data_IF_421401868565
#
_entry.id   IF_421401868565
#
_cell.length_a   1.000
_cell.length_b   1.000
_cell.length_c   1.000
_cell.angle_alpha   90.00
_cell.angle_beta   90.00
_cell.angle_gamma   90.00
#
_symmetry.space_group_name_H-M   'P 1'
#
loop_
_entity.id
_entity.type
_entity.pdbx_description
1 polymer ?
#
# COMPACT_ATOMS: atom_id res chain seq x y z
N UNK A 1 3.30 -20.50 -25.21
CA UNK A 1 2.83 -19.68 -24.40
C UNK A 1 3.04 -18.24 -24.14
N UNK A 2 1.78 -17.92 -24.05
CA UNK A 2 1.07 -18.11 -22.40
C UNK A 2 2.14 -17.21 -21.61
N UNK A 3 2.06 -15.67 -21.26
CA UNK A 3 2.65 -14.89 -20.98
C UNK A 3 3.92 -14.52 -20.98
N UNK A 4 4.70 -13.42 -20.93
CA UNK A 4 6.12 -13.29 -20.48
C UNK A 4 6.44 -13.07 -18.95
N UNK A 5 7.66 -13.49 -18.33
CA UNK A 5 7.93 -13.65 -17.18
C UNK A 5 7.42 -12.54 -16.54
N UNK A 6 8.05 -11.19 -16.97
CA UNK A 6 7.14 -9.77 -16.04
C UNK A 6 5.78 -9.99 -15.33
N UNK A 7 5.00 -10.21 -16.68
CA UNK A 7 3.27 -10.52 -16.51
C UNK A 7 3.18 -11.42 -15.79
N UNK A 8 3.63 -12.63 -15.53
CA UNK A 8 3.92 -13.48 -14.82
C UNK A 8 3.92 -13.38 -13.13
N UNK A 9 4.64 -12.51 -13.08
CA UNK A 9 5.37 -11.92 -11.64
C UNK A 9 4.39 -10.95 -11.40
N UNK A 10 4.10 -10.12 -12.17
CA UNK A 10 2.56 -9.32 -11.48
C UNK A 10 1.56 -9.82 -11.50
N UNK A 11 0.80 -10.75 -12.15
CA UNK A 11 0.18 -11.70 -11.38
C UNK A 11 0.14 -12.33 -10.08
N UNK A 12 1.04 -12.97 -9.63
CA UNK A 12 1.64 -13.75 -8.70
C UNK A 12 1.78 -12.80 -7.56
N UNK A 13 2.41 -11.17 -7.98
CA UNK A 13 2.00 -9.89 -6.82
C UNK A 13 0.99 -9.64 -6.67
N UNK A 14 -0.31 -9.77 -7.99
CA UNK A 14 -1.58 -9.50 -7.51
C UNK A 14 -2.61 -9.81 -7.09
N UNK A 15 -2.24 -11.54 -7.14
CA UNK A 15 -2.29 -12.93 -6.30
C UNK A 15 -2.12 -12.75 -4.86
N UNK A 16 -0.72 -12.66 -4.55
CA UNK A 16 0.02 -12.51 -3.14
C UNK A 16 -0.70 -11.66 -2.17
N UNK A 17 -1.62 -10.22 -3.08
CA UNK A 17 -2.54 -8.98 -2.31
C UNK A 17 -3.88 -9.13 -2.02
N UNK A 18 -4.20 -10.74 -2.94
CA UNK A 18 -5.91 -10.84 -2.58
C UNK A 18 -5.45 -11.70 -1.57
N UNK A 19 -4.62 -13.09 -1.73
CA UNK A 19 -4.66 -14.31 -1.23
C UNK A 19 -4.29 -13.64 0.79
N UNK A 20 -3.15 -13.08 1.34
CA UNK A 20 -2.33 -12.96 2.18
C UNK A 20 -3.09 -10.87 2.82
N UNK A 21 -4.60 -10.83 2.15
CA UNK A 21 -5.03 -9.59 3.04
C UNK A 21 -5.28 -9.91 3.91
N UNK A 22 -4.51 -8.48 4.99
CA UNK A 22 -4.81 -8.42 6.56
C UNK A 22 -3.88 -8.99 6.91
N UNK A 23 -3.12 -9.87 6.29
CA UNK A 23 -1.74 -10.88 7.02
C UNK A 23 -0.78 -9.75 7.25
N UNK A 24 -0.61 -8.51 6.65
CA UNK A 24 0.27 -8.18 6.97
C UNK A 24 2.22 -8.04 5.89
N UNK A 25 1.60 -8.57 5.16
CA UNK A 25 2.43 -9.06 3.91
C UNK A 25 2.51 -7.26 3.04
N UNK A 26 1.93 -6.90 3.32
CA UNK A 26 1.95 -5.39 1.75
C UNK A 26 3.20 -4.67 2.24
N UNK A 27 2.86 -4.27 3.29
CA UNK A 27 4.53 -3.53 3.27
C UNK A 27 5.74 -3.74 3.30
N UNK A 28 6.23 -5.21 3.53
CA UNK A 28 7.17 -5.56 3.04
C UNK A 28 7.51 -6.01 1.54
N UNK A 29 6.26 -6.70 0.64
CA UNK A 29 6.19 -6.65 -0.58
C UNK A 29 6.48 -4.87 -0.97
N UNK A 30 5.66 -4.00 -1.09
CA UNK A 30 6.12 -2.67 -0.88
C UNK A 30 7.96 -2.26 -1.21
N UNK A 31 8.29 -2.80 -0.14
CA UNK A 31 10.01 -2.03 0.67
C UNK A 31 10.63 -3.08 -1.02
N UNK A 32 10.35 -4.23 -0.47
CA UNK A 32 11.55 -4.96 -1.67
C UNK A 32 11.47 -5.50 -2.86
N UNK A 33 10.38 -4.73 -3.37
CA UNK A 33 10.08 -4.89 -5.04
C UNK A 33 10.11 -3.27 -5.10
N UNK A 34 9.76 -2.75 -3.88
CA UNK A 34 10.67 -1.19 -4.55
C UNK A 34 9.61 -0.48 -5.06
N UNK A 35 7.71 -0.82 -4.68
CA UNK A 35 6.98 -0.45 -5.47
C UNK A 35 6.12 1.23 -4.67
N UNK A 36 5.47 1.09 -5.66
CA UNK A 36 4.27 2.26 -5.14
C UNK A 36 3.30 1.53 -4.74
N UNK A 37 2.42 2.43 -3.81
CA UNK A 37 0.88 2.09 -3.40
C UNK A 37 0.27 2.99 -3.85
N UNK A 38 -0.62 2.12 -5.36
CA UNK A 38 -1.72 2.77 -5.72
C UNK A 38 -3.39 3.05 -4.69
N UNK A 39 -4.04 3.98 -4.85
CA UNK A 39 -4.48 4.30 -3.84
C UNK A 39 -5.73 5.62 -4.68
N UNK A 40 -6.94 5.23 -4.78
CA UNK A 40 -7.77 5.99 -5.69
C UNK A 40 -9.01 5.67 -4.93
N UNK A 41 -9.39 7.38 -4.78
CA UNK A 41 -10.87 7.93 -4.96
C UNK A 41 -11.73 7.60 -5.73
N UNK A 42 -12.87 6.87 -5.05
CA UNK A 42 -14.19 6.68 -6.47
C UNK A 42 -15.52 7.48 -5.96
N UNK A 43 -15.90 8.16 -6.67
CA UNK A 43 -17.04 8.92 -6.94
C UNK A 43 -18.44 7.67 -7.48
N UNK A 44 -18.10 6.60 -7.71
CA UNK A 44 -19.02 5.42 -8.31
C UNK A 44 -19.87 5.42 -7.39
N UNK A 45 -21.13 4.95 -8.20
CA UNK A 45 -22.46 4.84 -7.34
C UNK A 45 -22.71 3.52 -7.64
N UNK A 46 -23.72 2.87 -7.08
CA UNK A 46 -24.69 1.39 -7.08
C UNK A 46 -25.84 1.55 -6.86
N UNK A 47 -26.93 1.34 -7.90
CA UNK A 47 -28.33 0.71 -7.18
C UNK A 47 -28.29 -0.28 -6.03
N UNK A 48 -28.77 -0.04 -4.42
CA UNK A 48 -28.96 -1.64 -4.09
C UNK A 48 -30.33 -2.08 -4.26
N UNK A 49 -30.46 -3.33 -3.91
CA UNK A 49 -31.15 -4.25 -3.48
C UNK A 49 -32.97 -4.10 -3.73
N UNK A 50 -33.03 -2.45 -2.96
CA UNK A 50 -34.28 -1.51 -2.29
C UNK A 50 -33.84 -0.39 -3.72
N UNK A 51 -33.73 -0.03 -4.58
CA UNK A 51 -32.99 0.88 -5.50
C UNK A 51 -33.02 1.86 -4.85
N UNK A 52 -32.61 2.27 -4.32
CA UNK A 52 -31.50 3.28 -3.73
C UNK A 52 -30.38 3.25 -4.31
N UNK A 53 -29.92 4.78 -4.84
CA UNK A 53 -28.72 5.33 -5.06
C UNK A 53 -27.64 4.96 -3.67
N UNK A 54 -26.33 4.51 -3.54
CA UNK A 54 -25.48 4.33 -2.72
C UNK A 54 -24.10 4.64 -3.37
N UNK A 55 -23.17 5.47 -2.66
CA UNK A 55 -21.98 6.42 -2.99
C UNK A 55 -21.21 5.36 -2.44
N UNK A 56 -20.12 4.42 -3.12
CA UNK A 56 -19.20 4.02 -3.01
C UNK A 56 -18.07 4.90 -2.29
N UNK A 57 -17.66 4.31 -1.00
CA UNK A 57 -16.16 4.85 -0.86
C UNK A 57 -15.22 4.34 -0.67
N UNK A 58 -14.53 4.81 -1.63
CA UNK A 58 -12.76 4.65 -1.96
C UNK A 58 -11.68 4.42 -1.03
N UNK A 59 -10.51 4.88 -1.48
CA UNK A 59 -9.32 5.19 -0.15
C UNK A 59 -9.77 6.97 -0.66
N UNK A 60 -9.32 7.57 0.96
CA UNK A 60 -9.70 9.05 1.30
C UNK A 60 -7.63 9.22 1.58
N UNK A 61 -7.01 8.69 1.65
CA UNK A 61 -5.62 8.96 2.03
C UNK A 61 -4.72 8.39 0.80
N UNK A 62 -4.94 9.22 -0.23
CA UNK A 62 -4.35 8.96 -1.34
C UNK A 62 -2.62 10.05 -1.26
N UNK A 63 -2.37 10.44 -0.69
CA UNK A 63 -0.92 11.56 -0.05
C UNK A 63 -0.51 10.97 0.80
N UNK A 64 1.46 11.41 1.25
CA UNK A 64 1.78 11.79 2.23
C UNK A 64 1.25 12.11 3.29
N UNK A 65 1.49 12.23 5.00
CA UNK A 65 1.14 13.67 5.40
C UNK A 65 1.62 14.87 5.46
N UNK A 66 2.67 15.01 4.61
CA UNK A 66 3.18 16.40 4.05
C UNK A 66 2.95 16.71 2.70
N UNK A 67 1.98 16.16 2.25
CA UNK A 67 1.47 16.61 0.94
C UNK A 67 2.04 16.11 -0.43
N UNK A 68 2.92 15.36 -0.08
CA UNK A 68 4.08 14.68 -1.08
C UNK A 68 2.69 13.29 -1.80
N UNK A 69 3.35 12.88 -3.45
CA UNK A 69 2.48 11.87 -4.06
C UNK A 69 3.25 10.48 -3.35
N UNK A 70 2.25 9.56 -2.97
CA UNK A 70 3.22 8.27 -2.76
C UNK A 70 4.48 8.07 -3.55
N UNK A 71 5.05 7.86 -3.18
CA UNK A 71 7.02 7.45 -3.95
C UNK A 71 7.55 6.18 -3.44
N UNK A 72 8.26 5.00 -4.28
CA UNK A 72 8.37 4.44 -3.71
C UNK A 72 9.82 4.38 -3.03
N UNK A 73 10.56 3.50 -1.77
CA UNK A 73 11.55 4.04 -0.94
C UNK A 73 11.45 5.15 -0.33
N UNK A 74 10.26 5.81 0.27
CA UNK A 74 9.48 6.70 1.24
C UNK A 74 10.30 6.28 2.13
N UNK A 75 10.74 7.33 3.19
CA UNK A 75 10.76 7.10 4.52
C UNK A 75 9.17 6.55 5.24
N UNK A 76 8.62 7.21 4.88
CA UNK A 76 7.12 6.58 5.44
C UNK A 76 6.89 5.46 5.58
N UNK A 77 7.39 4.53 4.73
CA UNK A 77 7.35 2.99 5.23
C UNK A 77 8.04 2.30 6.21
N UNK A 78 9.01 2.88 6.72
CA UNK A 78 10.53 2.19 7.40
C UNK A 78 9.43 2.61 9.09
N UNK A 79 9.78 1.84 9.72
CA UNK A 79 9.78 1.89 11.00
C UNK A 79 10.84 2.74 11.88
N UNK A 80 10.67 4.28 12.21
CA UNK A 80 11.65 4.90 13.08
C UNK A 80 13.22 3.66 14.41
N UNK A 81 14.00 3.99 13.97
CA UNK A 81 14.78 3.51 15.63
C UNK A 81 13.91 4.09 16.80
N UNK A 82 13.46 3.29 17.46
CA UNK A 82 12.43 4.42 19.17
C UNK A 82 13.56 4.95 19.54
N UNK A 83 13.36 6.30 20.27
CA UNK A 83 13.97 7.61 20.26
C UNK A 83 14.61 6.96 22.12
N UNK A 84 14.29 6.04 22.58
CA UNK A 84 15.09 5.61 23.91
C UNK A 84 15.91 4.48 23.40
N UNK A 85 15.89 3.96 22.19
CA UNK A 85 17.67 3.17 21.97
C UNK A 85 18.21 4.11 21.28
N UNK A 86 17.98 4.83 20.76
CA UNK A 86 18.47 6.13 20.24
C UNK A 86 19.54 7.22 21.36
N UNK A 87 18.70 7.53 22.39
CA UNK A 87 19.16 7.96 23.69
C UNK A 87 20.50 7.71 24.55
N UNK A 88 19.86 6.00 24.10
CA UNK A 88 20.34 5.13 25.42
C UNK A 88 21.66 4.32 24.67
N UNK A 89 21.75 4.47 23.62
CA UNK A 89 23.39 3.83 23.03
C UNK A 89 24.02 4.47 22.11
N UNK A 90 25.17 4.92 22.87
CA UNK A 90 26.26 6.06 22.54
C UNK A 90 26.52 5.31 20.97
N UNK A 91 26.58 4.22 20.19
CA UNK A 91 26.93 4.06 19.22
C UNK A 91 25.81 4.43 18.04
N UNK A 92 24.32 4.60 17.89
CA UNK A 92 23.64 5.07 17.03
C UNK A 92 23.19 6.71 17.31
N UNK A 93 24.19 7.17 17.46
CA UNK A 93 24.20 9.08 17.10
C UNK A 93 24.64 9.34 16.19
#
# INVERSE_FOLDING_TARGET
SVYNESQIIDEILLERRKELWGEGFRLYDILRLQTVPVRLETNETFVDAAGATVSLRGHWITKFPDGTDLVSNSKYYLFPIPYQEITSNPNLN
#
